data_IF_348957351737
#
_entry.id   IF_348957351737
#
_cell.length_a   1.000
_cell.length_b   1.000
_cell.length_c   1.000
_cell.angle_alpha   90.00
_cell.angle_beta   90.00
_cell.angle_gamma   90.00
#
_symmetry.space_group_name_H-M   'P 1'
#
loop_
_entity.id
_entity.type
_entity.pdbx_description
1 polymer ?
#
# COMPACT_ATOMS: atom_id res chain seq x y z
N UNK A 1 17.85 -42.26 18.33
CA UNK A 1 17.21 -40.86 18.67
C UNK A 1 16.02 -40.69 18.26
N UNK A 2 14.69 -41.09 18.40
CA UNK A 2 13.88 -40.15 17.23
C UNK A 2 14.17 -38.98 16.86
N UNK A 3 14.39 -38.74 16.10
CA UNK A 3 14.45 -37.79 15.29
C UNK A 3 12.99 -36.52 14.81
N UNK A 4 12.96 -35.46 15.91
CA UNK A 4 11.73 -34.99 16.24
C UNK A 4 11.33 -34.03 15.31
N UNK A 5 10.44 -33.80 13.72
CA UNK A 5 9.62 -33.99 12.38
C UNK A 5 10.22 -32.02 12.98
N UNK A 6 10.75 -31.24 11.61
CA UNK A 6 10.36 -30.42 11.47
C UNK A 6 9.44 -29.41 11.09
N UNK A 7 8.93 -28.89 11.62
CA UNK A 7 7.63 -28.22 11.32
C UNK A 7 7.74 -27.61 9.71
N UNK A 8 7.28 -28.46 9.31
CA UNK A 8 7.13 -27.94 7.30
C UNK A 8 5.62 -26.68 8.10
N UNK A 9 5.89 -25.46 7.72
CA UNK A 9 5.20 -23.83 7.21
C UNK A 9 4.89 -24.30 6.10
N UNK A 10 3.65 -24.80 5.92
CA UNK A 10 3.04 -24.44 4.77
C UNK A 10 2.85 -22.98 4.42
N UNK A 11 3.18 -22.30 3.84
CA UNK A 11 3.48 -20.83 2.92
C UNK A 11 1.94 -20.86 2.18
N UNK A 12 0.95 -21.39 2.81
CA UNK A 12 -0.47 -20.42 2.26
C UNK A 12 -0.55 -19.29 2.24
N UNK A 13 -0.58 -18.81 0.89
CA UNK A 13 -0.65 -17.24 0.63
C UNK A 13 -2.20 -16.77 1.04
N UNK A 14 -2.01 -16.15 2.11
CA UNK A 14 -2.97 -15.80 2.53
C UNK A 14 -3.53 -14.23 2.13
N UNK A 15 -4.71 -14.10 1.95
CA UNK A 15 -5.21 -12.27 0.81
C UNK A 15 -5.70 -11.37 2.03
N UNK A 16 -5.21 -10.80 2.66
CA UNK A 16 -6.09 -10.42 4.06
C UNK A 16 -6.88 -8.44 2.54
N UNK A 17 -8.01 -8.24 2.96
CA UNK A 17 -8.50 -7.59 2.55
C UNK A 17 -8.90 -5.88 3.39
N UNK A 18 -8.39 -5.22 3.02
CA UNK A 18 -8.76 -3.86 3.95
C UNK A 18 -9.42 -2.94 2.99
N UNK A 19 -10.78 -2.41 3.59
CA UNK A 19 -11.43 -1.50 2.85
C UNK A 19 -11.31 -0.22 3.74
N UNK A 20 -10.80 1.03 2.36
CA UNK A 20 -10.57 2.09 2.81
C UNK A 20 -11.65 3.07 1.92
N UNK A 21 -12.28 4.66 2.67
CA UNK A 21 -12.84 5.30 2.41
C UNK A 21 -12.00 6.49 1.54
N UNK A 22 -12.01 6.32 0.36
CA UNK A 22 -11.36 6.71 -0.80
C UNK A 22 -11.97 8.42 -0.92
N UNK A 23 -10.92 9.13 -0.10
CA UNK A 23 -11.23 10.49 -0.41
C UNK A 23 -10.31 11.82 -1.38
N UNK A 24 -10.63 12.20 -2.77
CA UNK A 24 -10.25 13.24 -3.19
C UNK A 24 -9.31 14.19 -2.37
N UNK A 25 -8.13 13.97 -2.80
CA UNK A 25 -7.01 15.00 -2.15
C UNK A 25 -5.37 14.49 -3.18
N UNK A 26 -4.52 15.86 -3.47
CA UNK A 26 -3.45 15.93 -4.19
C UNK A 26 -2.69 15.33 -3.97
N UNK A 27 -1.47 14.71 -4.78
CA UNK A 27 -0.13 14.08 -4.59
C UNK A 27 0.17 13.96 -2.70
N UNK A 28 0.54 15.49 -2.96
CA UNK A 28 1.37 15.88 -2.11
C UNK A 28 0.81 15.52 -0.52
N UNK A 29 -0.91 16.14 -0.32
CA UNK A 29 -1.13 16.01 0.84
C UNK A 29 -1.56 14.36 1.21
N UNK A 30 -1.60 13.53 0.38
CA UNK A 30 -1.60 12.36 0.41
C UNK A 30 -0.37 11.45 0.85
N UNK A 31 0.87 12.03 0.73
CA UNK A 31 2.19 12.01 1.05
C UNK A 31 2.38 12.34 2.62
N UNK A 32 1.71 13.47 2.98
CA UNK A 32 1.84 13.86 4.65
C UNK A 32 0.98 12.78 5.17
N UNK A 33 -0.07 12.44 4.37
CA UNK A 33 -1.45 11.52 5.38
C UNK A 33 -0.46 9.73 5.66
N UNK A 34 -0.21 9.69 4.12
CA UNK A 34 0.73 8.20 4.91
C UNK A 34 1.97 8.29 5.76
N UNK A 35 2.66 9.75 5.88
CA UNK A 35 3.49 10.19 6.97
C UNK A 35 2.56 10.01 8.50
N UNK A 36 1.49 10.13 8.54
CA UNK A 36 0.87 10.79 9.65
C UNK A 36 0.17 9.65 10.55
N UNK A 37 -0.15 8.24 9.06
CA UNK A 37 -1.07 7.45 9.32
C UNK A 37 0.02 5.92 9.90
N UNK A 38 0.03 5.81 11.60
CA UNK A 38 1.63 4.71 11.40
C UNK A 38 1.13 3.25 10.87
N UNK A 39 2.00 2.87 10.45
CA UNK A 39 1.61 1.52 9.39
C UNK A 39 1.38 1.18 8.73
N UNK A 40 0.72 2.20 7.33
CA UNK A 40 0.73 1.91 6.31
C UNK A 40 1.79 2.28 5.55
N UNK A 41 1.98 1.06 4.79
CA UNK A 41 3.22 1.16 3.69
C UNK A 41 3.04 2.40 2.69
N UNK A 42 1.41 1.96 2.12
CA UNK A 42 0.83 2.29 0.80
C UNK A 42 -0.57 3.21 1.07
N UNK A 43 -0.99 4.16 0.69
CA UNK A 43 -2.26 4.64 0.32
C UNK A 43 -2.82 4.31 -0.68
N UNK A 44 -4.34 4.29 -0.96
CA UNK A 44 -4.87 4.72 -1.99
C UNK A 44 -5.87 5.76 -1.68
N UNK A 45 -6.30 6.50 -2.84
CA UNK A 45 -6.82 7.61 -3.07
C UNK A 45 -7.18 8.09 -3.88
N UNK A 46 -8.46 9.14 -4.32
CA UNK A 46 -8.66 9.53 -5.79
C UNK A 46 -7.71 11.12 -5.59
N UNK A 47 -6.92 10.92 -6.27
CA UNK A 47 -5.96 12.14 -7.20
C UNK A 47 -7.08 13.29 -7.92
N UNK A 48 -7.18 14.13 -6.60
CA UNK A 48 -7.95 15.35 -7.11
C UNK A 48 -7.23 16.48 -8.74
N UNK A 49 -6.36 16.04 -8.63
CA UNK A 49 -5.77 17.07 -9.94
C UNK A 49 -6.03 16.19 -11.35
N UNK A 50 -6.23 14.66 -11.25
CA UNK A 50 -6.04 13.73 -12.63
C UNK A 50 -7.44 13.24 -12.38
N UNK A 51 -8.30 13.42 -11.22
CA UNK A 51 -9.97 12.68 -11.23
C UNK A 51 -9.49 11.02 -10.76
N UNK A 52 -8.41 10.00 -11.10
CA UNK A 52 -7.86 8.93 -11.45
C UNK A 52 -7.31 8.52 -9.94
N UNK A 53 -7.99 7.37 -9.49
CA UNK A 53 -7.35 6.31 -8.75
C UNK A 53 -6.14 6.22 -8.53
N UNK A 54 -5.46 6.23 -7.83
CA UNK A 54 -3.85 6.60 -7.40
C UNK A 54 -3.60 6.26 -6.08
N UNK A 55 -2.18 4.98 -6.35
CA UNK A 55 -1.54 4.61 -4.95
C UNK A 55 -0.25 5.22 -4.76
N UNK A 56 -0.17 5.94 -3.68
CA UNK A 56 1.28 6.83 -3.20
C UNK A 56 1.91 5.33 -2.17
N UNK A 57 3.32 5.66 -2.16
CA UNK A 57 4.06 5.00 -1.41
C UNK A 57 5.22 5.24 -0.96
N UNK A 58 5.82 5.05 0.00
CA UNK A 58 7.33 5.01 0.33
C UNK A 58 8.37 3.70 0.02
N UNK A 59 9.30 4.92 -0.84
CA UNK A 59 10.68 4.23 -1.60
C UNK A 59 11.25 4.36 -0.51
N UNK A 60 12.65 3.30 -1.09
CA UNK A 60 13.55 2.83 -0.12
C UNK A 60 14.68 4.14 0.07
N UNK A 61 14.50 4.61 -1.25
CA UNK A 61 15.69 6.01 -0.84
C UNK A 61 14.87 7.41 -1.00
N UNK A 62 13.92 7.26 0.32
CA UNK A 62 13.18 8.21 1.03
C UNK A 62 12.26 8.87 0.76
N UNK A 63 12.22 8.70 -1.20
CA UNK A 63 10.98 9.60 -1.72
C UNK A 63 9.67 9.11 -1.68
N UNK A 64 8.96 9.67 -2.13
CA UNK A 64 7.63 8.65 -2.60
C UNK A 64 7.97 8.55 -4.03
N UNK A 65 6.66 7.29 -3.96
CA UNK A 65 6.17 6.70 -5.57
C UNK A 65 4.42 7.01 -5.65
N UNK A 66 4.51 7.72 -6.71
CA UNK A 66 3.17 7.31 -6.93
C UNK A 66 2.93 6.29 -8.02
N UNK A 67 1.51 5.61 -8.17
CA UNK A 67 1.00 4.90 -9.08
C UNK A 67 -0.13 5.18 -9.61
N UNK A 68 -0.74 5.61 -10.94
CA UNK A 68 -1.67 5.44 -11.85
C UNK A 68 -2.22 4.93 -12.75
N UNK A 69 -3.42 4.61 -12.75
CA UNK A 69 -3.67 3.94 -13.87
C UNK A 69 -3.76 4.88 -15.35
N UNK A 70 -3.03 4.58 -16.26
CA UNK A 70 -3.20 4.65 -17.94
C UNK A 70 -4.13 4.15 -18.23
N UNK A 71 -4.85 4.90 -19.10
CA UNK A 71 -6.14 4.51 -20.35
C UNK A 71 -5.06 4.00 -21.44
N UNK A 72 -5.36 2.84 -21.69
CA UNK A 72 -5.07 1.95 -22.91
C UNK A 72 -5.95 2.10 -24.00
#
# INVERSE_FOLDING_TARGET
TPLEVGDEVSEDITIIRQDFEMKPMPPDEAAMQLDLEAGMDFMVFTNSETGLFSVIYKRKDGNYGLVEPVAK
#
